data_IF_610376808061
#
_entry.id   IF_610376808061
#
_cell.length_a   1.000
_cell.length_b   1.000
_cell.length_c   1.000
_cell.angle_alpha   90.00
_cell.angle_beta   90.00
_cell.angle_gamma   90.00
#
_symmetry.space_group_name_H-M   'P 1'
#
loop_
_entity.id
_entity.type
_entity.pdbx_description
1 polymer ?
#
# COMPACT_ATOMS: atom_id res chain seq x y z
N UNK A 1 19.05 -0.53 11.25
CA UNK A 1 20.00 0.01 10.13
C UNK A 1 19.29 0.95 9.13
N UNK A 2 18.17 0.58 8.48
CA UNK A 2 17.45 0.81 7.28
C UNK A 2 16.05 2.09 7.69
N UNK A 3 15.37 2.51 8.97
CA UNK A 3 14.57 3.47 9.19
C UNK A 3 14.86 4.23 9.13
N UNK A 4 16.61 4.92 9.89
CA UNK A 4 16.91 6.38 8.96
C UNK A 4 17.00 6.40 7.53
N UNK A 5 17.53 5.46 7.19
CA UNK A 5 17.59 5.70 5.64
C UNK A 5 16.32 6.12 4.88
N UNK A 6 15.30 4.84 5.23
CA UNK A 6 14.05 5.15 4.14
C UNK A 6 13.38 6.43 5.15
N UNK A 7 13.62 7.48 6.30
CA UNK A 7 12.75 8.26 6.40
C UNK A 7 13.71 9.77 5.91
N UNK A 8 15.25 9.78 5.61
CA UNK A 8 15.47 10.53 4.50
C UNK A 8 15.41 10.16 3.34
N UNK A 9 14.80 8.87 2.46
CA UNK A 9 14.77 8.91 1.28
C UNK A 9 13.11 9.22 0.95
N UNK A 10 12.62 8.81 2.10
CA UNK A 10 10.74 9.38 2.27
C UNK A 10 11.13 11.14 2.20
N UNK A 11 11.80 11.77 2.60
CA UNK A 11 11.29 13.20 3.05
C UNK A 11 12.17 13.89 1.92
N UNK A 12 13.20 13.53 0.92
CA UNK A 12 13.95 14.02 -0.31
C UNK A 12 13.16 13.44 -1.51
N UNK A 13 12.21 12.22 -1.66
CA UNK A 13 11.40 12.08 -2.75
C UNK A 13 10.22 12.95 -2.98
N UNK A 14 10.59 13.98 -1.95
CA UNK A 14 9.22 15.09 -2.62
C UNK A 14 9.47 16.17 -2.63
N UNK A 15 10.69 16.27 -3.25
CA UNK A 15 11.46 17.63 -3.48
C UNK A 15 12.68 16.96 -4.46
N UNK A 16 12.59 16.05 -4.55
CA UNK A 16 13.64 15.80 -5.74
C UNK A 16 12.95 14.43 -6.26
N UNK A 17 12.69 15.24 -7.70
CA UNK A 17 12.07 14.03 -8.94
C UNK A 17 12.60 12.92 -9.38
N UNK A 18 14.03 13.28 -9.59
CA UNK A 18 14.88 11.96 -9.54
C UNK A 18 15.09 10.61 -8.84
N UNK A 19 15.50 11.20 -7.68
CA UNK A 19 15.12 10.23 -6.11
C UNK A 19 13.91 9.54 -6.43
N UNK A 20 12.64 10.38 -6.50
CA UNK A 20 11.52 9.67 -6.90
C UNK A 20 11.27 8.83 -8.16
N UNK A 21 11.94 8.95 -8.90
CA UNK A 21 11.72 8.32 -10.20
C UNK A 21 13.03 7.15 -9.85
N UNK A 22 13.98 7.25 -9.65
CA UNK A 22 14.94 5.99 -9.58
C UNK A 22 15.05 5.04 -8.30
N UNK A 23 14.38 6.10 -7.34
CA UNK A 23 14.23 4.70 -5.97
C UNK A 23 12.82 4.01 -5.55
N UNK A 24 11.66 5.07 -6.00
CA UNK A 24 10.43 4.80 -5.27
C UNK A 24 9.17 4.60 -6.44
N UNK A 25 9.82 5.14 -7.59
CA UNK A 25 8.55 4.74 -8.26
C UNK A 25 8.45 3.34 -9.33
N UNK A 26 9.62 2.91 -9.69
CA UNK A 26 10.06 1.45 -9.61
C UNK A 26 9.50 0.52 -8.84
N UNK A 27 9.87 0.68 -7.41
CA UNK A 27 9.17 -0.48 -6.57
C UNK A 27 7.77 -0.20 -6.49
N UNK A 28 7.05 0.91 -6.84
CA UNK A 28 5.09 1.33 -6.32
C UNK A 28 5.04 0.86 -7.92
N UNK A 29 5.62 1.06 -8.89
CA UNK A 29 4.73 0.35 -10.37
C UNK A 29 5.14 -1.50 -10.02
N UNK A 30 6.23 -2.15 -9.52
CA UNK A 30 6.40 -3.38 -9.10
C UNK A 30 5.02 -3.73 -8.63
N UNK A 31 4.69 -3.12 -7.37
CA UNK A 31 3.99 -3.48 -6.56
C UNK A 31 2.21 -3.39 -6.65
N UNK A 32 2.35 -2.32 -7.88
CA UNK A 32 1.23 -2.09 -8.58
C UNK A 32 0.72 -3.47 -9.29
N UNK A 33 1.69 -3.29 -10.13
CA UNK A 33 1.45 -4.87 -11.17
C UNK A 33 1.22 -6.09 -10.57
N UNK A 34 2.25 -6.41 -9.54
CA UNK A 34 1.77 -7.42 -8.47
C UNK A 34 0.53 -7.73 -8.05
N UNK A 35 -0.25 -6.87 -7.34
CA UNK A 35 -1.60 -6.61 -7.02
C UNK A 35 -2.11 -7.32 -8.02
N UNK A 36 -2.46 -6.21 -9.42
CA UNK A 36 -3.22 -6.04 -10.47
C UNK A 36 -3.49 -7.23 -11.14
N UNK A 37 -2.34 -8.57 -10.85
CA UNK A 37 -1.92 -9.73 -11.42
C UNK A 37 -2.58 -10.64 -10.45
N UNK A 38 -2.80 -10.77 -9.15
CA UNK A 38 -3.16 -11.28 -8.24
C UNK A 38 -4.43 -10.91 -8.08
N UNK A 39 -5.61 -10.24 -8.24
CA UNK A 39 -6.95 -9.48 -8.59
C UNK A 39 -7.24 -10.15 -9.62
N UNK A 40 -6.67 -9.81 -10.68
CA UNK A 40 -7.09 -10.50 -11.97
C UNK A 40 -7.53 -11.82 -12.19
N UNK A 41 -6.02 -12.72 -11.37
CA UNK A 41 -6.21 -14.25 -10.98
C UNK A 41 -7.24 -14.91 -10.47
N UNK A 42 -7.55 -14.01 -9.20
CA UNK A 42 -8.63 -14.46 -8.28
C UNK A 42 -10.39 -14.37 -8.98
N UNK A 43 -10.24 -13.28 -9.49
CA UNK A 43 -11.67 -12.81 -10.50
C UNK A 43 -11.45 -14.16 -11.00
N UNK A 44 -10.99 -14.47 -12.17
CA UNK A 44 -10.31 -15.47 -13.11
C UNK A 44 -11.06 -16.92 -12.42
N UNK A 45 -10.21 -16.91 -11.05
CA UNK A 45 -11.04 -18.13 -10.41
C UNK A 45 -11.86 -18.12 -9.60
N UNK A 46 -13.13 -17.09 -10.03
CA UNK A 46 -14.37 -16.75 -9.71
C UNK A 46 -14.11 -16.36 -8.16
N UNK A 47 -13.42 -16.53 -7.33
CA UNK A 47 -12.87 -15.53 -6.06
C UNK A 47 -13.58 -14.66 -5.41
N UNK A 48 -12.56 -13.72 -6.23
CA UNK A 48 -13.57 -12.40 -6.22
C UNK A 48 -14.71 -12.43 -6.91
N UNK A 49 -15.32 -10.64 -6.79
CA UNK A 49 -16.53 -9.97 -7.67
C UNK A 49 -15.65 -9.90 -9.22
N UNK A 50 -16.33 -9.64 -10.02
CA UNK A 50 -15.52 -9.09 -11.03
C UNK A 50 -15.43 -7.40 -11.07
N UNK A 51 -14.41 -6.81 -11.05
CA UNK A 51 -13.59 -5.72 -11.23
C UNK A 51 -12.48 -4.79 -11.94
N UNK A 52 -12.31 -3.90 -11.98
CA UNK A 52 -11.22 -3.55 -12.81
C UNK A 52 -10.26 -3.61 -11.44
N UNK A 53 -9.60 -4.93 -11.55
CA UNK A 53 -8.20 -5.27 -10.91
C UNK A 53 -7.02 -4.09 -11.71
N UNK A 54 -6.85 -3.19 -12.06
CA UNK A 54 -5.70 -2.18 -12.13
C UNK A 54 -6.14 -1.21 -10.87
N UNK A 55 -7.62 -0.51 -11.35
CA UNK A 55 -8.23 0.36 -10.22
C UNK A 55 -7.96 0.31 -8.96
N UNK A 56 -8.64 -0.95 -8.65
CA UNK A 56 -8.34 -1.82 -7.43
C UNK A 56 -6.50 -2.19 -6.71
N UNK A 57 -6.07 -2.57 -7.54
CA UNK A 57 -4.85 -2.96 -7.13
C UNK A 57 -4.00 -1.11 -6.41
N UNK A 58 -4.84 -0.01 -7.25
CA UNK A 58 -4.16 1.35 -7.02
C UNK A 58 -4.69 1.42 -5.64
N UNK A 59 -6.14 1.52 -5.62
CA UNK A 59 -6.93 1.63 -4.45
C UNK A 59 -6.45 1.14 -2.92
N UNK A 60 -5.89 -0.30 -3.21
CA UNK A 60 -5.32 -0.74 -1.89
C UNK A 60 -4.18 -0.36 -1.68
N UNK A 61 -3.27 0.17 -2.48
CA UNK A 61 -2.27 1.06 -2.42
C UNK A 61 -2.25 2.27 -1.71
N UNK A 62 -3.20 3.33 -2.18
CA UNK A 62 -4.08 4.27 -1.78
C UNK A 62 -4.29 4.37 -0.37
N UNK A 63 -4.92 2.74 0.13
CA UNK A 63 -5.27 2.54 1.70
C UNK A 63 -3.86 2.61 2.68
N UNK A 64 -3.14 1.87 2.09
CA UNK A 64 -1.43 1.39 2.78
C UNK A 64 -1.32 2.99 2.62
N UNK A 65 -0.79 3.75 1.97
CA UNK A 65 -0.11 4.95 1.76
C UNK A 65 -0.43 5.19 2.85
N UNK A 66 -2.03 5.94 3.03
CA UNK A 66 -2.17 6.57 4.10
C UNK A 66 -2.63 6.43 5.54
N UNK A 67 -2.28 4.89 5.96
CA UNK A 67 -2.07 4.74 6.63
C UNK A 67 -0.48 4.45 7.34
N UNK A 68 0.32 4.43 6.52
CA UNK A 68 1.78 4.66 7.16
C UNK A 68 2.66 5.42 6.52
N UNK A 69 1.98 6.74 5.75
CA UNK A 69 3.17 7.82 5.15
C UNK A 69 2.90 8.90 6.58
N UNK A 70 2.10 9.09 7.30
CA UNK A 70 2.16 10.16 8.65
C UNK A 70 3.27 9.47 9.61
N UNK A 71 3.72 7.63 9.79
CA UNK A 71 4.49 6.93 10.51
C UNK A 71 5.90 7.16 10.22
N UNK A 72 5.85 7.23 8.88
CA UNK A 72 7.11 7.19 8.17
C UNK A 72 7.93 8.73 8.44
N UNK A 73 6.94 9.79 8.14
CA UNK A 73 7.29 10.92 8.29
C UNK A 73 7.17 12.04 9.60
N UNK A 74 7.04 10.89 10.25
CA UNK A 74 6.68 11.16 11.77
C UNK A 74 5.88 12.12 12.77
N UNK A 75 4.93 12.64 12.14
CA UNK A 75 3.60 13.21 12.40
C UNK A 75 2.96 12.49 13.10
N UNK A 76 3.32 10.97 13.85
CA UNK A 76 2.96 9.90 13.99
C UNK A 76 3.91 8.61 15.04
N UNK A 77 3.15 8.14 16.08
CA UNK A 77 4.75 7.29 16.24
C UNK A 77 4.59 5.84 15.08
N UNK A 78 5.73 5.28 14.87
CA UNK A 78 5.89 4.10 14.02
C UNK A 78 5.11 3.12 14.80
N UNK A 79 4.04 1.96 14.61
CA UNK A 79 3.59 1.23 15.05
C UNK A 79 3.86 0.29 15.22
N UNK A 80 3.71 -0.39 16.06
CA UNK A 80 4.27 -1.51 17.14
C UNK A 80 3.83 -2.96 15.87
N UNK A 81 4.80 -3.81 16.14
CA UNK A 81 4.47 -4.91 15.29
C UNK A 81 3.29 -5.58 15.28
N UNK A 82 2.58 -5.73 16.55
CA UNK A 82 0.71 -5.85 16.92
C UNK A 82 0.43 -5.35 16.22
N UNK A 83 0.28 -3.84 16.21
CA UNK A 83 -0.28 -3.03 15.70
C UNK A 83 -0.64 -2.86 13.87
N UNK A 84 1.30 -2.91 13.70
CA UNK A 84 0.93 -3.55 11.90
C UNK A 84 0.50 -4.42 11.49
N UNK A 85 0.20 -5.23 12.33
CA UNK A 85 -0.89 -6.93 11.93
C UNK A 85 -2.03 -6.40 12.03
N UNK A 86 -2.91 -5.94 13.09
CA UNK A 86 -3.69 -5.05 12.99
C UNK A 86 -4.21 -4.61 12.05
N UNK A 87 -3.73 -3.50 11.73
CA UNK A 87 -3.48 -2.31 10.28
C UNK A 87 -3.83 -3.06 9.62
N UNK A 88 -2.96 -4.62 8.73
CA UNK A 88 -2.98 -5.35 7.80
C UNK A 88 -4.63 -5.85 7.42
N UNK A 89 -4.80 -6.39 9.20
CA UNK A 89 -5.98 -7.59 9.22
C UNK A 89 -7.35 -6.52 8.13
N UNK A 90 -7.43 -5.37 8.81
CA UNK A 90 -8.45 -4.42 8.81
C UNK A 90 -8.58 -3.21 7.50
N UNK A 91 -7.48 -4.03 6.72
CA UNK A 91 -7.46 -3.51 5.40
C UNK A 91 -7.70 -4.28 4.44
N UNK A 92 -7.17 -5.58 4.74
CA UNK A 92 -7.94 -6.77 3.98
C UNK A 92 -9.47 -7.10 3.94
N UNK A 93 -9.55 -6.81 5.13
CA UNK A 93 -11.24 -7.13 5.55
C UNK A 93 -12.25 -5.84 5.22
N UNK A 94 -11.28 -4.62 5.42
CA UNK A 94 -12.44 -3.68 4.42
C UNK A 94 -12.20 -3.90 2.84
N UNK A 95 -10.93 -4.63 2.31
CA UNK A 95 -11.10 -4.80 1.04
C UNK A 95 -12.31 -5.69 0.29
N UNK A 96 -12.07 -6.91 1.34
CA UNK A 96 -12.77 -8.09 0.96
C UNK A 96 -14.24 -8.08 0.99
N UNK A 97 -14.36 -7.36 2.47
CA UNK A 97 -16.04 -7.38 2.99
C UNK A 97 -16.57 -5.96 2.83
N UNK A 98 -15.83 -4.48 2.89
CA UNK A 98 -16.40 -3.58 2.21
C UNK A 98 -16.72 -2.63 3.66
N UNK A 99 -17.55 -1.50 3.96
CA UNK A 99 -17.86 -0.94 4.65
C UNK A 99 -19.36 -1.57 5.30
N UNK A 100 -19.83 -2.65 4.37
CA UNK A 100 -21.33 -2.75 5.13
C UNK A 100 -21.44 -3.72 6.73
N UNK A 101 -22.13 -3.45 7.34
CA UNK A 101 -22.92 -3.69 8.40
C UNK A 101 -23.91 -4.48 7.91
N UNK A 102 -23.86 -6.15 7.80
CA UNK A 102 -25.05 -7.08 8.03
C UNK A 102 -26.30 -6.64 8.01
#
# INVERSE_FOLDING_TARGET
AQLPFNRTLFSEVWVDDGILEEAVAERVKQIHRLLQDYIAERITAGVFRPVDAALTAQLVMGMFAGLIIPAVRGIVPLPSPEKRHALAEAMVDLLLDGVRAQ
#
